data_IF_834011208052
#
_entry.id   IF_834011208052
#
_cell.length_a   1.000
_cell.length_b   1.000
_cell.length_c   1.000
_cell.angle_alpha   90.00
_cell.angle_beta   90.00
_cell.angle_gamma   90.00
#
_symmetry.space_group_name_H-M   'P 1'
#
loop_
_entity.id
_entity.type
_entity.pdbx_description
1 polymer ?
#
# COMPACT_ATOMS: atom_id res chain seq x y z
N UNK A 1 -43.96 -28.37 -5.50
CA UNK A 1 -43.80 -26.71 -6.30
C UNK A 1 -42.55 -26.50 -6.19
N UNK A 2 -42.09 -26.62 -7.28
CA UNK A 2 -40.39 -25.76 -7.34
C UNK A 2 -40.40 -24.43 -6.94
N UNK A 3 -39.06 -24.30 -6.56
CA UNK A 3 -39.31 -22.88 -6.28
C UNK A 3 -38.47 -21.97 -7.49
N UNK A 4 -38.66 -20.82 -7.98
CA UNK A 4 -38.18 -20.38 -9.51
C UNK A 4 -36.44 -19.88 -9.00
N UNK A 5 -35.86 -20.60 -9.76
CA UNK A 5 -34.52 -20.35 -9.50
C UNK A 5 -34.09 -18.86 -9.71
N UNK A 6 -33.67 -17.60 -9.39
CA UNK A 6 -33.51 -16.04 -9.30
C UNK A 6 -32.17 -16.27 -10.69
N UNK A 7 -32.05 -15.35 -11.36
CA UNK A 7 -31.24 -15.20 -12.32
C UNK A 7 -29.75 -14.57 -11.16
N UNK A 8 -28.81 -15.27 -11.37
CA UNK A 8 -27.13 -14.82 -10.93
C UNK A 8 -26.88 -13.77 -11.78
N UNK A 9 -26.59 -12.49 -11.20
CA UNK A 9 -26.23 -11.67 -12.16
C UNK A 9 -24.85 -12.11 -12.18
N UNK A 10 -24.07 -11.93 -13.39
CA UNK A 10 -23.47 -12.19 -14.06
C UNK A 10 -22.40 -11.15 -13.78
N UNK A 11 -22.51 -10.35 -12.88
CA UNK A 11 -21.31 -9.46 -13.04
C UNK A 11 -19.41 -10.35 -12.48
N UNK A 12 -19.15 -9.88 -13.60
CA UNK A 12 -17.66 -10.38 -13.37
C UNK A 12 -17.05 -10.30 -11.52
N UNK A 13 -17.27 -11.24 -10.87
CA UNK A 13 -17.03 -11.04 -9.49
C UNK A 13 -15.26 -11.17 -9.59
N UNK A 14 -14.71 -10.42 -8.92
CA UNK A 14 -13.49 -9.89 -9.15
C UNK A 14 -13.19 -10.94 -7.58
N UNK A 15 -12.19 -11.88 -8.21
CA UNK A 15 -12.07 -13.18 -6.64
C UNK A 15 -11.21 -12.19 -5.01
N UNK A 16 -11.70 -11.87 -4.48
CA UNK A 16 -11.08 -11.63 -3.29
C UNK A 16 -9.65 -11.81 -3.02
N UNK A 17 -8.93 -10.67 -3.08
CA UNK A 17 -7.60 -10.53 -2.51
C UNK A 17 -7.41 -11.05 -1.20
N UNK A 18 -5.76 -11.40 -0.51
CA UNK A 18 -5.44 -12.04 0.65
C UNK A 18 -6.28 -10.65 1.84
N UNK A 19 -5.81 -9.27 1.22
CA UNK A 19 -5.56 -8.43 1.93
C UNK A 19 -7.39 -8.18 2.27
N UNK A 20 -8.18 -8.57 1.32
CA UNK A 20 -9.34 -7.48 1.21
C UNK A 20 -10.18 -8.77 2.46
N UNK A 21 -9.78 -9.94 2.05
CA UNK A 21 -9.90 -11.32 2.88
C UNK A 21 -9.83 -11.19 4.71
N UNK A 22 -8.21 -11.00 4.59
CA UNK A 22 -8.04 -10.16 6.13
C UNK A 22 -9.03 -9.26 6.83
N UNK A 23 -9.10 -7.89 6.01
CA UNK A 23 -9.70 -7.26 6.52
C UNK A 23 -11.55 -7.45 6.76
N UNK A 24 -11.98 -8.68 6.18
CA UNK A 24 -13.03 -8.54 6.53
C UNK A 24 -13.01 -10.24 7.89
N UNK A 25 -12.01 -10.09 8.53
CA UNK A 25 -11.26 -11.44 9.92
C UNK A 25 -11.28 -10.65 10.55
N UNK A 26 -11.03 -8.76 10.14
CA UNK A 26 -10.03 -8.50 11.36
C UNK A 26 -11.26 -7.76 12.43
N UNK A 27 -10.67 -7.48 13.82
CA UNK A 27 -11.75 -7.52 15.10
C UNK A 27 -12.38 -5.85 14.51
N UNK A 28 -13.98 -6.24 15.12
CA UNK A 28 -14.73 -5.15 14.98
C UNK A 28 -15.88 -5.65 13.38
N UNK A 29 -15.29 -6.54 13.42
CA UNK A 29 -16.34 -7.36 12.16
C UNK A 29 -17.08 -8.69 12.10
N UNK A 30 -18.64 -8.47 12.19
CA UNK A 30 -19.44 -9.71 12.37
C UNK A 30 -19.02 -10.94 12.26
N UNK A 31 -17.66 -11.08 10.97
CA UNK A 31 -16.90 -12.56 11.30
C UNK A 31 -16.17 -12.79 11.78
N UNK A 32 -15.20 -11.90 12.46
CA UNK A 32 -14.19 -12.01 13.23
C UNK A 32 -15.13 -12.57 14.84
N UNK A 33 -16.09 -11.82 15.08
CA UNK A 33 -16.86 -12.27 16.16
C UNK A 33 -17.39 -13.49 15.95
N UNK A 34 -17.66 -13.79 14.93
CA UNK A 34 -17.99 -15.21 14.90
C UNK A 34 -16.76 -16.38 15.10
N UNK A 35 -15.85 -16.35 14.80
CA UNK A 35 -14.47 -16.81 14.71
C UNK A 35 -14.22 -16.96 16.00
N UNK A 36 -14.14 -16.10 16.57
CA UNK A 36 -13.51 -15.91 18.43
C UNK A 36 -15.09 -16.20 19.03
N UNK A 37 -16.03 -16.74 18.85
CA UNK A 37 -17.04 -17.35 19.57
C UNK A 37 -16.55 -19.04 19.78
N UNK A 38 -16.26 -19.56 18.20
CA UNK A 38 -15.83 -20.94 17.55
C UNK A 38 -14.02 -21.02 18.60
N UNK A 39 -13.61 -20.21 18.65
CA UNK A 39 -12.46 -20.23 19.15
C UNK A 39 -12.60 -20.48 20.94
N UNK A 40 -13.38 -19.86 21.42
CA UNK A 40 -14.04 -19.92 22.77
C UNK A 40 -14.33 -20.92 22.82
N UNK A 41 -15.40 -21.16 22.19
CA UNK A 41 -16.20 -22.87 22.39
C UNK A 41 -15.27 -24.30 22.43
N UNK A 42 -13.77 -23.55 21.65
CA UNK A 42 -12.90 -25.01 21.57
C UNK A 42 -13.51 -26.02 20.16
N UNK A 43 -13.99 -25.62 19.18
CA UNK A 43 -14.10 -26.22 18.39
C UNK A 43 -13.77 -25.74 16.82
N UNK A 44 -13.22 -27.17 16.09
CA UNK A 44 -12.83 -26.62 14.68
C UNK A 44 -13.99 -26.18 13.94
N UNK A 45 -13.12 -25.40 12.65
CA UNK A 45 -14.37 -25.05 11.77
C UNK A 45 -13.54 -25.19 10.47
N UNK A 46 -15.22 -25.76 9.47
CA UNK A 46 -14.35 -24.95 7.94
C UNK A 46 -15.18 -23.61 7.23
N UNK A 47 -14.80 -22.63 6.71
CA UNK A 47 -15.54 -21.61 6.27
C UNK A 47 -15.08 -21.09 4.95
N UNK A 48 -15.91 -21.45 4.32
CA UNK A 48 -16.05 -20.95 2.95
C UNK A 48 -16.67 -19.68 2.84
N UNK A 49 -16.14 -18.71 2.10
CA UNK A 49 -16.02 -17.44 2.10
C UNK A 49 -16.93 -16.45 0.40
N UNK A 50 -17.74 -17.63 -0.23
CA UNK A 50 -18.11 -16.95 -1.61
C UNK A 50 -19.32 -18.36 -1.81
N UNK A 51 -20.04 -18.27 -2.72
CA UNK A 51 -20.61 -19.01 -3.28
C UNK A 51 -21.00 -19.12 -4.63
N UNK A 52 -20.94 -19.82 -5.52
CA UNK A 52 -20.98 -19.80 -6.90
C UNK A 52 -21.44 -21.52 -7.73
N UNK A 53 -21.62 -21.19 -8.87
CA UNK A 53 -21.90 -22.94 -9.38
C UNK A 53 -20.60 -23.35 -9.31
N UNK A 54 -19.03 -23.23 -9.23
CA UNK A 54 -17.98 -23.73 -8.53
C UNK A 54 -18.00 -24.29 -7.33
N UNK A 55 -18.42 -23.54 -6.12
CA UNK A 55 -18.37 -23.89 -5.17
C UNK A 55 -19.78 -24.50 -4.95
N UNK A 56 -20.88 -24.77 -5.35
CA UNK A 56 -21.37 -25.78 -5.10
C UNK A 56 -21.64 -27.24 -5.92
N UNK A 57 -20.47 -27.04 -7.23
CA UNK A 57 -19.99 -28.45 -7.98
C UNK A 57 -19.28 -28.97 -6.78
N UNK A 58 -18.70 -28.73 -5.88
CA UNK A 58 -17.95 -29.46 -4.80
C UNK A 58 -18.44 -29.77 -3.66
N UNK A 59 -19.39 -29.15 -3.58
CA UNK A 59 -20.60 -28.99 -1.91
C UNK A 59 -21.30 -30.49 -2.23
N UNK A 60 -20.82 -31.50 -0.94
CA UNK A 60 -21.89 -32.69 -0.99
C UNK A 60 -22.78 -32.81 0.49
N UNK A 61 -23.63 -33.37 0.12
CA UNK A 61 -24.84 -33.38 1.65
C UNK A 61 -24.78 -31.70 2.19
N UNK A 62 -25.19 -32.00 3.58
CA UNK A 62 -25.38 -30.39 4.33
C UNK A 62 -27.00 -30.17 4.09
N UNK A 63 -27.20 -28.78 4.13
CA UNK A 63 -28.29 -27.53 4.46
C UNK A 63 -28.09 -26.98 4.08
N UNK A 64 -29.07 -26.81 3.19
CA UNK A 64 -29.59 -25.33 2.20
C UNK A 64 -30.14 -24.68 3.16
N UNK A 65 -29.43 -23.69 3.64
CA UNK A 65 -30.22 -22.93 4.93
C UNK A 65 -30.82 -21.19 3.99
N UNK A 66 -29.61 -20.71 3.41
CA UNK A 66 -30.27 -19.05 2.85
C UNK A 66 -30.80 -18.74 4.06
N UNK A 67 -29.82 -18.21 5.23
CA UNK A 67 -29.99 -17.16 5.98
C UNK A 67 -29.48 -16.11 6.39
N UNK A 68 -29.89 -15.18 6.97
CA UNK A 68 -28.86 -13.84 7.45
C UNK A 68 -28.08 -14.32 8.18
N UNK A 69 -26.47 -13.53 8.00
CA UNK A 69 -25.42 -14.39 8.71
C UNK A 69 -25.56 -13.99 10.07
N UNK A 70 -25.37 -14.53 11.37
CA UNK A 70 -24.76 -13.76 12.38
C UNK A 70 -23.81 -14.51 13.04
N UNK A 71 -23.01 -14.20 14.38
CA UNK A 71 -21.80 -14.77 15.01
C UNK A 71 -22.93 -15.53 15.38
N UNK A 72 -23.55 -16.01 16.07
CA UNK A 72 -23.95 -17.22 16.95
C UNK A 72 -24.59 -18.12 16.11
N UNK A 73 -25.09 -18.00 14.92
CA UNK A 73 -25.73 -18.40 14.13
C UNK A 73 -24.47 -19.54 13.33
N UNK A 74 -23.27 -18.51 12.79
CA UNK A 74 -21.70 -19.19 12.71
C UNK A 74 -21.51 -20.17 13.74
N UNK A 75 -21.03 -19.90 14.57
CA UNK A 75 -20.58 -20.70 15.94
C UNK A 75 -21.83 -22.08 16.05
N UNK A 76 -22.51 -21.69 15.93
CA UNK A 76 -23.66 -23.12 16.48
C UNK A 76 -23.51 -24.40 15.03
N UNK A 77 -23.76 -23.51 14.18
CA UNK A 77 -23.63 -24.19 12.61
C UNK A 77 -21.89 -24.92 12.80
N UNK A 78 -20.80 -24.60 13.45
CA UNK A 78 -19.69 -24.70 12.97
C UNK A 78 -19.77 -26.39 14.55
N UNK A 79 -20.24 -26.43 15.21
CA UNK A 79 -20.44 -27.56 15.65
C UNK A 79 -20.84 -29.09 15.26
N UNK A 80 -21.62 -28.80 14.13
CA UNK A 80 -21.48 -29.47 13.39
C UNK A 80 -20.27 -30.39 12.11
N UNK A 81 -20.10 -31.49 11.92
CA UNK A 81 -19.21 -31.84 11.49
C UNK A 81 -19.03 -31.65 9.81
N UNK A 82 -18.77 -30.76 9.50
CA UNK A 82 -19.23 -30.21 8.06
C UNK A 82 -18.72 -28.77 7.96
N UNK A 83 -18.18 -28.29 6.92
CA UNK A 83 -18.09 -26.50 6.37
C UNK A 83 -19.54 -25.63 6.30
N UNK A 84 -19.45 -24.68 6.81
CA UNK A 84 -20.36 -23.96 6.14
C UNK A 84 -19.97 -22.54 5.44
N UNK A 85 -20.85 -22.46 4.52
CA UNK A 85 -20.80 -21.70 2.99
C UNK A 85 -21.46 -20.96 3.42
N UNK A 86 -20.97 -18.83 2.95
CA UNK A 86 -21.11 -17.97 3.17
C UNK A 86 -21.71 -17.23 1.59
N UNK A 87 -22.89 -16.46 1.56
CA UNK A 87 -22.64 -15.75 0.18
C UNK A 87 -21.33 -15.08 0.19
N UNK A 88 -20.89 -14.31 -0.76
CA UNK A 88 -19.54 -13.82 -1.11
C UNK A 88 -19.63 -12.33 -0.39
N UNK A 89 -21.08 -11.65 -0.18
CA UNK A 89 -20.73 -10.80 0.64
C UNK A 89 -20.31 -10.24 2.05
N UNK A 90 -21.15 -12.35 2.38
CA UNK A 90 -20.07 -12.47 3.52
C UNK A 90 -21.55 -12.03 4.68
N UNK A 91 -22.92 -11.70 3.94
CA UNK A 91 -23.97 -11.19 5.13
C UNK A 91 -25.08 -12.82 5.04
N UNK A 92 -25.07 -13.55 3.90
CA UNK A 92 -26.03 -14.65 4.19
C UNK A 92 -24.86 -16.06 4.60
N UNK A 93 -25.42 -17.04 5.34
CA UNK A 93 -24.99 -18.19 5.32
C UNK A 93 -26.23 -19.15 4.62
N UNK A 94 -25.69 -19.58 3.28
CA UNK A 94 -25.83 -20.25 2.41
C UNK A 94 -26.21 -21.89 2.69
N UNK A 95 -25.07 -22.27 3.23
CA UNK A 95 -25.08 -23.46 3.38
C UNK A 95 -24.40 -24.41 5.11
N UNK A 96 -24.84 -25.43 5.15
CA UNK A 96 -23.93 -25.77 6.16
C UNK A 96 -24.20 -27.43 6.23
N UNK A 97 -23.24 -28.02 7.43
CA UNK A 97 -22.82 -28.89 7.20
C UNK A 97 -22.09 -29.96 6.23
N UNK A 98 -21.57 -29.42 4.82
CA UNK A 98 -21.35 -29.70 4.07
C UNK A 98 -19.83 -29.96 3.77
N UNK A 99 -19.81 -30.93 3.37
CA UNK A 99 -18.29 -32.55 2.84
C UNK A 99 -17.89 -30.94 1.55
N UNK A 100 -16.92 -30.89 1.85
CA UNK A 100 -16.35 -29.86 0.67
C UNK A 100 -15.60 -30.96 -0.10
N UNK A 101 -15.60 -31.49 -1.22
CA UNK A 101 -15.17 -32.53 -1.97
C UNK A 101 -14.14 -31.02 -3.74
N UNK A 102 -13.20 -31.04 -2.89
CA UNK A 102 -12.41 -30.68 -3.89
C UNK A 102 -11.67 -31.30 -5.10
N UNK A 103 -10.74 -31.34 -6.15
CA UNK A 103 -9.74 -32.03 -6.92
C UNK A 103 -8.74 -32.89 -6.15
N UNK A 104 -9.15 -33.71 -6.05
CA UNK A 104 -8.17 -34.71 -4.79
C UNK A 104 -5.91 -34.93 -5.64
N UNK A 105 -6.42 -34.48 -7.03
CA UNK A 105 -5.42 -34.14 -7.88
C UNK A 105 -4.54 -32.91 -7.41
N UNK A 106 -4.90 -32.05 -6.91
CA UNK A 106 -4.66 -30.46 -6.37
C UNK A 106 -3.36 -30.58 -5.34
N UNK A 107 -1.67 -30.24 -5.64
CA UNK A 107 -1.15 -30.34 -4.94
C UNK A 107 -1.03 -29.64 -3.43
N UNK A 108 -1.14 -30.09 -2.26
CA UNK A 108 -0.93 -29.65 -1.34
C UNK A 108 0.24 -30.14 -0.15
N UNK A 109 1.15 -29.26 0.65
CA UNK A 109 1.91 -29.37 1.96
C UNK A 109 1.16 -29.46 2.85
N UNK A 110 0.24 -29.20 3.33
CA UNK A 110 -0.99 -29.39 4.29
C UNK A 110 -0.79 -30.99 4.82
N UNK A 111 -0.98 -31.17 6.05
CA UNK A 111 -0.98 -32.59 6.67
C UNK A 111 -2.22 -32.66 7.26
N UNK A 112 -3.19 -31.79 7.74
CA UNK A 112 -4.18 -32.09 8.37
C UNK A 112 -5.44 -32.37 7.45
N UNK A 113 -6.22 -33.07 7.20
CA UNK A 113 -7.39 -33.33 6.58
C UNK A 113 -8.16 -32.05 6.39
N UNK A 114 -8.85 -31.48 7.46
CA UNK A 114 -9.39 -30.36 7.08
C UNK A 114 -8.55 -28.70 6.22
N UNK A 115 -7.23 -28.82 6.74
CA UNK A 115 -6.42 -27.36 6.17
C UNK A 115 -6.19 -28.19 5.08
N UNK A 116 -6.07 -29.34 4.20
CA UNK A 116 -6.04 -29.86 2.81
C UNK A 116 -7.10 -29.57 2.28
N UNK A 117 -8.11 -30.36 2.82
CA UNK A 117 -9.66 -29.81 2.05
C UNK A 117 -9.78 -28.32 1.82
N UNK A 118 -9.61 -27.48 3.01
CA UNK A 118 -9.24 -26.05 2.84
C UNK A 118 -8.57 -25.47 1.87
N UNK A 119 -6.90 -25.69 1.12
CA UNK A 119 -6.28 -25.05 0.60
C UNK A 119 -6.53 -25.97 -0.72
N UNK A 120 -6.89 -27.01 -0.90
CA UNK A 120 -7.50 -27.41 -2.64
C UNK A 120 -9.00 -26.59 -2.86
N UNK A 121 -9.63 -26.43 -2.05
CA UNK A 121 -11.32 -25.87 -2.31
C UNK A 121 -10.61 -24.50 -2.46
N UNK A 122 -9.76 -23.23 -1.97
CA UNK A 122 -9.79 -22.39 -1.96
C UNK A 122 -8.81 -21.89 -3.58
N UNK A 123 -7.68 -22.79 -3.88
CA UNK A 123 -7.13 -23.08 -5.14
C UNK A 123 -8.20 -23.63 -6.58
N UNK A 124 -9.15 -24.10 -6.50
CA UNK A 124 -10.22 -24.31 -7.42
C UNK A 124 -11.12 -23.85 -7.32
N UNK A 125 -11.92 -23.00 -6.54
CA UNK A 125 -12.80 -22.04 -7.00
C UNK A 125 -12.09 -21.17 -6.61
N UNK A 126 -11.17 -20.30 -6.26
CA UNK A 126 -10.36 -18.87 -6.34
C UNK A 126 -11.48 -18.27 -5.13
N UNK A 127 -11.98 -18.48 -4.07
CA UNK A 127 -12.95 -17.89 -3.16
C UNK A 127 -12.07 -18.35 -1.60
N UNK A 128 -11.80 -17.47 -0.81
CA UNK A 128 -11.35 -17.39 0.44
C UNK A 128 -11.59 -18.66 1.50
N UNK A 129 -10.30 -19.61 2.02
CA UNK A 129 -11.67 -20.77 2.52
C UNK A 129 -10.38 -20.36 4.16
N UNK A 130 -11.66 -20.47 5.05
CA UNK A 130 -11.07 -20.11 6.80
C UNK A 130 -11.10 -21.61 7.00
N UNK A 131 -10.05 -22.05 7.57
CA UNK A 131 -9.89 -23.12 8.61
C UNK A 131 -9.55 -22.37 10.21
N UNK A 132 -10.52 -23.06 11.09
CA UNK A 132 -10.10 -23.00 12.85
C UNK A 132 -9.83 -24.37 13.37
N UNK A 133 -8.47 -24.49 13.81
CA UNK A 133 -7.98 -25.89 14.31
C UNK A 133 -8.28 -25.62 15.95
N UNK A 134 -8.94 -26.77 15.90
CA UNK A 134 -9.46 -26.98 17.41
C UNK A 134 -8.41 -27.20 18.54
N UNK A 135 -7.34 -28.03 18.00
CA UNK A 135 -5.92 -28.39 19.37
C UNK A 135 -5.13 -26.71 19.22
N UNK A 136 -5.13 -26.38 18.37
CA UNK A 136 -3.91 -24.91 18.53
C UNK A 136 -4.27 -23.88 18.73
N UNK A 137 -5.99 -23.80 18.95
CA UNK A 137 -6.95 -22.42 18.64
C UNK A 137 -6.06 -21.44 17.62
N UNK A 138 -6.00 -21.79 16.26
CA UNK A 138 -5.62 -21.06 15.30
C UNK A 138 -6.73 -20.80 14.21
N UNK A 139 -6.42 -19.90 13.63
CA UNK A 139 -7.58 -19.78 12.37
C UNK A 139 -6.31 -19.20 11.07
N UNK A 140 -6.83 -20.18 10.15
CA UNK A 140 -5.67 -20.17 8.82
C UNK A 140 -6.53 -19.60 7.81
N UNK A 141 -6.43 -19.01 7.09
CA UNK A 141 -6.91 -18.31 5.54
C UNK A 141 -6.37 -18.91 4.25
N UNK A 142 -6.69 -19.31 3.46
CA UNK A 142 -5.74 -19.83 2.37
C UNK A 142 -7.15 -19.17 0.88
N UNK A 143 -6.28 -18.36 0.32
CA UNK A 143 -7.07 -17.32 -0.64
C UNK A 143 -5.45 -17.31 -1.80
N UNK A 144 -6.59 -17.36 -3.06
CA UNK A 144 -5.12 -16.73 -4.38
C UNK A 144 -4.05 -18.37 -3.55
N UNK A 145 -4.09 -19.15 -3.59
CA UNK A 145 -2.75 -19.80 -3.46
C UNK A 145 -1.85 -19.86 -2.55
N UNK A 146 -2.21 -18.31 -1.31
CA UNK A 146 -1.68 -18.37 0.13
C UNK A 146 -2.27 -18.72 0.92
N UNK A 147 -1.36 -18.70 2.02
CA UNK A 147 -1.65 -19.35 3.61
C UNK A 147 -1.46 -18.29 4.32
N UNK A 148 -2.49 -17.56 5.12
CA UNK A 148 -2.21 -16.51 6.05
C UNK A 148 -2.84 -17.22 7.61
N UNK A 149 -1.80 -16.80 8.29
CA UNK A 149 -2.10 -17.16 9.97
C UNK A 149 -2.54 -16.14 10.42
N UNK A 150 -3.88 -15.76 10.62
CA UNK A 150 -4.56 -14.62 11.39
C UNK A 150 -4.11 -14.83 12.83
N UNK A 151 -2.98 -13.58 13.21
CA UNK A 151 -2.35 -13.51 14.29
C UNK A 151 -3.33 -12.70 15.54
N UNK A 152 -3.01 -13.19 16.91
CA UNK A 152 -3.48 -12.44 17.82
C UNK A 152 -2.98 -10.54 17.76
N UNK A 153 -4.72 -9.78 18.62
CA UNK A 153 -4.55 -8.72 18.40
C UNK A 153 -3.03 -7.88 18.94
N UNK A 154 -3.12 -8.69 20.08
CA UNK A 154 -1.46 -8.21 21.41
C UNK A 154 -0.09 -8.58 20.32
N UNK A 155 -0.07 -9.49 19.66
CA UNK A 155 1.19 -10.21 18.80
C UNK A 155 1.18 -8.71 17.87
N UNK A 156 0.20 -8.20 16.88
CA UNK A 156 0.06 -7.61 16.00
C UNK A 156 0.55 -6.03 16.51
N UNK A 157 -0.07 -5.65 17.69
CA UNK A 157 0.04 -4.09 17.80
C UNK A 157 1.56 -4.15 18.16
N UNK A 158 1.81 -5.44 19.06
CA UNK A 158 3.79 -4.86 19.44
C UNK A 158 4.28 -5.00 18.60
N UNK A 159 4.22 -5.96 17.22
CA UNK A 159 4.83 -5.39 15.88
C UNK A 159 5.18 -4.32 15.41
N UNK A 160 3.93 -4.30 15.24
CA UNK A 160 3.21 -2.69 14.36
C UNK A 160 3.65 -1.44 15.35
N UNK A 161 3.39 -1.37 16.38
CA UNK A 161 4.39 -0.58 17.65
C UNK A 161 5.92 -0.24 17.12
N UNK A 162 6.56 -1.39 17.39
CA UNK A 162 7.94 -1.56 16.99
C UNK A 162 8.52 -1.04 15.45
N UNK A 163 7.83 -1.06 14.65
CA UNK A 163 7.79 -0.76 13.42
C UNK A 163 7.72 0.43 12.71
N UNK A 164 6.56 0.99 13.64
CA UNK A 164 6.39 2.65 13.42
C UNK A 164 7.35 3.32 14.79
N UNK A 165 7.93 3.21 15.46
CA UNK A 165 9.48 3.74 15.83
C UNK A 165 10.39 3.40 15.31
N UNK A 166 10.82 2.14 14.37
CA UNK A 166 11.57 2.39 13.30
C UNK A 166 11.13 3.10 11.89
N UNK A 167 9.84 3.60 11.29
CA UNK A 167 9.80 4.31 10.49
C UNK A 167 9.73 5.60 11.02
N UNK A 168 9.79 6.52 12.45
CA UNK A 168 10.23 7.31 12.84
C UNK A 168 11.75 7.76 12.88
N UNK A 169 11.95 7.46 13.08
CA UNK A 169 13.88 7.05 12.50
C UNK A 169 14.24 7.04 11.37
N UNK A 170 13.50 6.42 10.65
CA UNK A 170 13.65 6.64 8.69
C UNK A 170 12.81 7.81 8.64
N UNK A 171 11.86 8.27 9.16
CA UNK A 171 11.64 9.56 8.39
C UNK A 171 12.02 11.26 9.09
N UNK A 172 12.82 10.71 10.31
CA UNK A 172 13.64 11.61 10.86
C UNK A 172 15.36 11.90 10.05
N UNK A 173 15.42 10.94 9.20
CA UNK A 173 17.00 10.46 8.78
C UNK A 173 16.41 11.31 6.94
N UNK A 174 14.89 10.90 6.58
CA UNK A 174 14.41 11.99 5.30
C UNK A 174 14.57 12.98 5.72
N UNK A 175 13.72 13.24 6.48
CA UNK A 175 13.91 14.73 6.35
C UNK A 175 15.41 15.88 7.03
N UNK A 176 16.56 15.08 7.06
CA UNK A 176 17.46 15.41 7.49
C UNK A 176 18.31 15.45 6.09
N UNK A 177 17.99 14.47 5.26
CA UNK A 177 18.78 13.88 3.69
C UNK A 177 18.20 15.25 2.85
N UNK A 178 16.56 15.77 3.00
CA UNK A 178 16.07 15.92 2.10
C UNK A 178 15.82 18.25 2.56
N UNK A 179 16.60 17.96 3.51
CA UNK A 179 16.95 19.38 4.05
C UNK A 179 18.06 19.77 3.04
N UNK A 180 19.04 18.77 3.29
CA UNK A 180 20.65 19.18 2.92
C UNK A 180 20.46 18.97 1.24
N UNK A 181 19.56 18.04 0.78
CA UNK A 181 19.45 18.54 -0.42
C UNK A 181 18.88 19.89 -1.06
N UNK A 182 17.90 20.22 -0.44
CA UNK A 182 17.47 21.68 -0.81
C UNK A 182 18.48 22.54 -0.50
N UNK A 183 19.22 22.41 0.52
CA UNK A 183 20.38 23.78 0.77
C UNK A 183 21.41 23.45 -1.00
N UNK A 184 21.80 22.09 -1.27
CA UNK A 184 22.24 22.22 -2.57
C UNK A 184 21.62 22.76 -3.66
N UNK A 185 20.52 22.63 -3.43
CA UNK A 185 19.62 22.66 -4.82
C UNK A 185 19.99 24.34 -4.88
N UNK A 186 19.71 25.10 -3.92
CA UNK A 186 19.80 26.89 -3.47
C UNK A 186 21.20 26.99 -4.45
N UNK A 187 22.53 26.58 -3.58
CA UNK A 187 23.84 26.65 -3.85
C UNK A 187 23.85 26.18 -5.66
N UNK A 188 23.45 25.41 -6.21
CA UNK A 188 23.85 24.70 -7.19
C UNK A 188 25.06 23.70 -7.33
N UNK A 189 25.44 22.70 -6.21
CA UNK A 189 26.27 21.97 -5.95
C UNK A 189 25.77 20.91 -5.17
N UNK A 190 24.41 20.03 -6.25
CA UNK A 190 23.50 18.75 -6.22
C UNK A 190 24.84 17.93 -7.22
N UNK A 191 24.90 16.64 -6.57
CA UNK A 191 25.30 15.80 -6.95
C UNK A 191 24.32 14.41 -7.23
N UNK A 192 24.71 13.18 -8.27
CA UNK A 192 23.91 12.27 -8.42
C UNK A 192 23.32 11.46 -7.04
N UNK A 193 24.78 10.98 -6.16
CA UNK A 193 24.65 10.82 -5.33
C UNK A 193 23.61 11.36 -3.97
N UNK A 194 23.30 13.25 -3.81
CA UNK A 194 22.64 13.51 -3.25
C UNK A 194 21.28 12.93 -3.69
N UNK A 195 20.59 12.85 -4.78
CA UNK A 195 19.15 12.68 -5.12
C UNK A 195 18.99 11.41 -5.07
N UNK A 196 19.89 10.19 -5.29
CA UNK A 196 19.71 9.26 -4.72
C UNK A 196 19.94 8.49 -3.15
N UNK A 197 20.40 9.53 -2.64
CA UNK A 197 20.74 9.35 -0.94
C UNK A 197 18.88 9.28 -0.98
N UNK A 198 18.33 10.63 -1.49
CA UNK A 198 16.65 10.91 -1.02
C UNK A 198 15.85 9.79 -1.23
N UNK A 199 16.10 9.51 -2.47
CA UNK A 199 14.98 8.45 -3.04
C UNK A 199 15.21 7.14 -2.45
N UNK A 200 16.39 6.91 -2.08
CA UNK A 200 16.48 5.61 -1.10
C UNK A 200 15.94 5.99 0.10
N UNK A 201 15.98 6.75 0.99
CA UNK A 201 15.10 7.25 2.07
C UNK A 201 13.46 7.14 1.93
N UNK A 202 13.38 8.18 1.11
CA UNK A 202 11.89 8.03 0.65
C UNK A 202 11.34 6.63 0.39
N UNK A 203 11.89 5.58 -0.60
CA UNK A 203 11.44 4.45 -0.80
C UNK A 203 11.30 3.66 0.51
N UNK A 204 12.54 3.69 1.15
CA UNK A 204 12.49 2.45 2.97
C UNK A 204 11.72 3.58 3.87
N UNK A 205 10.78 4.60 3.91
CA UNK A 205 9.77 5.19 4.53
C UNK A 205 8.57 4.68 3.80
N UNK A 206 8.58 4.39 2.55
CA UNK A 206 7.45 4.23 2.04
C UNK A 206 6.98 2.48 2.28
N UNK A 207 7.99 1.29 1.87
CA UNK A 207 7.90 0.22 2.12
C UNK A 207 7.59 -0.14 3.51
N UNK A 208 8.67 0.49 4.63
CA UNK A 208 8.12 -0.15 6.31
C UNK A 208 6.26 0.87 6.46
N UNK A 209 5.72 1.83 5.84
CA UNK A 209 4.73 2.43 5.55
C UNK A 209 3.64 1.13 5.35
N UNK A 210 3.85 0.31 4.04
CA UNK A 210 2.94 -0.91 3.47
C UNK A 210 3.09 -2.01 4.95
N UNK A 211 4.31 -1.92 5.10
CA UNK A 211 3.99 -3.04 6.12
C UNK A 211 3.46 -2.72 7.49
N UNK A 212 3.27 -2.11 7.85
CA UNK A 212 2.77 -1.32 8.78
C UNK A 212 1.31 -1.33 8.88
N UNK A 213 1.02 -0.57 7.37
CA UNK A 213 -0.46 -0.42 6.78
C UNK A 213 -1.12 -2.14 6.47
N UNK A 214 -0.28 -2.95 6.68
CA UNK A 214 -0.90 -4.70 6.38
C UNK A 214 -1.11 -5.44 7.76
N UNK A 215 -0.58 -4.27 8.75
CA UNK A 215 -0.76 -5.04 10.30
C UNK A 215 -2.03 -4.04 10.78
N UNK A 216 -2.24 -3.19 10.34
CA UNK A 216 -3.66 -1.97 10.72
C UNK A 216 -4.61 -2.51 9.82
N UNK A 217 -4.65 -3.15 8.61
CA UNK A 217 -6.00 -3.46 8.19
C UNK A 217 -6.19 -4.78 8.70
N UNK A 218 -5.20 -5.81 9.50
CA UNK A 218 -5.22 -7.33 10.25
C UNK A 218 -5.87 -6.58 11.75
N UNK A 219 -5.40 -5.43 12.39
CA UNK A 219 -6.08 -5.26 13.81
C UNK A 219 -7.02 -4.50 13.41
N UNK A 220 -8.08 -4.08 12.30
CA UNK A 220 -9.44 -3.27 12.19
C UNK A 220 -9.54 -2.30 13.13
N UNK A 221 -10.46 -2.40 13.71
CA UNK A 221 -10.76 -1.00 15.05
C UNK A 221 -9.50 -1.02 16.28
N UNK A 222 -8.93 -2.11 16.41
CA UNK A 222 -7.67 -2.25 17.49
C UNK A 222 -6.59 -1.37 17.00
N UNK A 223 -6.32 -1.65 15.08
CA UNK A 223 -5.02 -0.66 15.20
C UNK A 223 -5.73 0.68 14.56
N UNK A 224 -6.69 1.62 15.03
CA UNK A 224 -7.20 3.38 14.76
C UNK A 224 -6.27 3.89 15.40
N UNK A 225 -5.31 3.53 16.27
CA UNK A 225 -4.26 4.67 17.09
C UNK A 225 -3.34 4.94 15.92
N UNK A 226 -2.66 3.21 15.73
CA UNK A 226 -1.79 3.01 14.45
C UNK A 226 -1.68 3.81 13.36
N UNK A 227 -3.00 3.86 12.65
CA UNK A 227 -3.67 4.34 11.39
C UNK A 227 -3.29 5.42 11.48
N UNK A 228 -3.62 6.69 12.19
CA UNK A 228 -2.99 7.91 12.41
C UNK A 228 -2.11 8.65 12.73
N UNK A 229 -1.09 7.36 12.91
CA UNK A 229 0.40 7.96 13.23
C UNK A 229 1.00 7.40 11.88
N UNK A 230 0.18 6.51 11.42
CA UNK A 230 0.85 6.08 10.49
C UNK A 230 0.77 7.05 9.00
N UNK A 231 -0.63 7.38 9.10
CA UNK A 231 -1.06 8.41 7.53
C UNK A 231 -0.62 9.81 8.09
N UNK A 232 0.08 10.40 9.32
CA UNK A 232 0.75 11.55 9.35
C UNK A 232 2.17 11.33 9.44
N UNK A 233 2.83 10.18 9.54
CA UNK A 233 4.27 9.74 9.45
C UNK A 233 4.59 9.65 7.84
N UNK A 234 3.60 9.02 7.21
CA UNK A 234 3.59 9.33 5.54
C UNK A 234 3.45 10.28 4.60
N UNK A 235 2.60 11.29 5.45
CA UNK A 235 1.92 12.36 4.87
C UNK A 235 3.29 13.06 4.20
N UNK A 236 2.91 13.05 2.41
CA UNK A 236 3.25 13.95 1.69
C UNK A 236 4.61 13.18 0.80
N UNK A 237 4.76 11.44 1.52
CA UNK A 237 5.64 10.88 1.36
C UNK A 237 5.57 10.32 -0.93
N UNK A 238 4.81 10.48 -0.67
CA UNK A 238 4.52 9.96 -2.12
C UNK A 238 4.09 11.19 -2.94
N UNK A 239 3.74 12.27 -2.67
CA UNK A 239 4.32 14.14 -3.46
C UNK A 239 5.41 13.97 -3.78
N UNK A 240 6.34 13.70 -2.51
CA UNK A 240 7.96 14.09 -2.61
C UNK A 240 8.66 12.87 -3.51
N UNK A 241 8.25 11.75 -3.66
CA UNK A 241 8.36 11.06 -4.26
C UNK A 241 8.47 11.13 -6.28
N UNK A 242 7.28 11.59 -6.32
CA UNK A 242 7.31 12.43 -7.80
C UNK A 242 7.77 13.89 -8.45
N UNK A 243 7.75 14.51 -7.10
CA UNK A 243 8.37 15.64 -7.13
C UNK A 243 10.17 15.17 -7.36
N UNK A 244 10.90 14.56 -6.80
CA UNK A 244 11.97 14.31 -6.94
C UNK A 244 12.17 13.47 -8.29
N UNK A 245 11.35 12.98 -8.60
CA UNK A 245 10.98 12.23 -9.98
C UNK A 245 11.32 13.80 -11.22
N UNK A 246 10.24 14.30 -11.18
CA UNK A 246 10.12 15.88 -11.96
C UNK A 246 11.25 16.19 -11.96
N UNK A 247 12.28 16.77 -11.16
CA UNK A 247 13.56 17.53 -10.83
C UNK A 247 14.41 16.80 -11.70
N UNK A 248 14.63 15.35 -11.38
CA UNK A 248 15.98 14.81 -11.60
C UNK A 248 15.79 13.88 -12.80
N UNK A 249 14.86 13.18 -13.70
CA UNK A 249 14.66 12.20 -14.03
C UNK A 249 15.85 12.75 -15.11
N UNK A 250 16.82 12.02 -15.86
CA UNK A 250 17.89 12.23 -16.76
C UNK A 250 17.40 12.94 -18.39
N UNK A 251 15.79 12.98 -18.52
CA UNK A 251 15.45 13.35 -19.50
C UNK A 251 15.76 14.99 -19.47
N UNK A 252 16.24 15.68 -21.21
CA UNK A 252 16.30 16.71 -21.08
C UNK A 252 15.16 17.85 -20.85
N UNK A 253 13.84 17.18 -21.30
CA UNK A 253 12.85 17.92 -21.03
C UNK A 253 12.47 17.58 -19.24
N UNK A 254 11.16 18.34 -19.19
CA UNK A 254 10.54 17.52 -17.93
C UNK A 254 9.58 16.86 -18.34
N UNK A 255 10.05 15.27 -17.43
CA UNK A 255 9.14 13.98 -17.50
C UNK A 255 7.95 13.93 -17.79
N UNK A 256 6.80 13.39 -18.58
CA UNK A 256 5.67 13.64 -18.61
C UNK A 256 4.96 12.39 -17.39
N UNK A 257 3.80 12.76 -17.55
CA UNK A 257 2.89 11.96 -16.48
C UNK A 257 3.32 10.53 -16.70
N UNK A 258 3.41 9.73 -17.91
CA UNK A 258 3.31 8.51 -17.84
C UNK A 258 4.91 7.88 -17.71
N UNK A 259 5.72 9.05 -18.08
CA UNK A 259 7.22 8.52 -17.52
C UNK A 259 7.26 8.51 -16.45
N UNK A 260 6.99 9.46 -15.29
CA UNK A 260 7.10 9.45 -14.14
C UNK A 260 6.03 8.32 -13.35
N UNK A 261 5.12 8.41 -14.05
CA UNK A 261 4.59 6.83 -13.53
C UNK A 261 4.80 5.42 -13.42
N UNK A 262 6.25 5.38 -14.79
CA UNK A 262 6.76 4.20 -14.92
C UNK A 262 7.75 4.32 -14.75
N UNK A 263 8.56 5.41 -14.00
CA UNK A 263 9.86 5.06 -13.02
C UNK A 263 9.20 5.05 -11.91
N UNK A 264 7.99 5.53 -10.81
CA UNK A 264 8.02 5.19 -9.65
C UNK A 264 7.43 3.82 -9.52
N UNK A 265 6.46 3.28 -10.63
CA UNK A 265 6.43 1.85 -11.11
C UNK A 265 7.77 0.96 -10.64
N UNK A 266 8.73 1.32 -11.75
CA UNK A 266 10.18 0.25 -11.47
C UNK A 266 10.92 0.64 -10.41
N UNK A 267 11.21 1.41 -9.01
CA UNK A 267 11.53 2.13 -8.32
C UNK A 267 10.45 1.11 -7.10
N UNK A 268 9.02 0.83 -7.33
CA UNK A 268 8.14 -0.05 -6.81
C UNK A 268 8.88 -1.79 -6.54
N UNK A 269 9.00 -2.20 -8.01
CA UNK A 269 9.82 -3.85 -8.16
C UNK A 269 11.00 -3.91 -7.88
N UNK A 270 11.77 -2.71 -7.38
CA UNK A 270 13.39 -2.98 -6.83
C UNK A 270 13.00 -3.53 -5.46
N UNK A 271 14.23 -4.93 -5.34
CA UNK A 271 14.43 -5.51 -4.68
C UNK A 271 15.05 -4.73 -2.99
N UNK A 272 14.79 -5.05 -2.21
CA UNK A 272 15.20 -4.51 -0.80
C UNK A 272 17.04 -4.50 -1.37
N UNK A 273 17.51 -5.39 -1.62
CA UNK A 273 19.03 -5.23 -1.99
C UNK A 273 19.50 -4.48 -3.11
N UNK A 274 18.98 -4.04 -4.19
CA UNK A 274 18.55 -3.07 -5.22
C UNK A 274 18.16 -1.85 -4.79
N UNK A 275 17.27 -1.66 -4.08
CA UNK A 275 17.35 -0.26 -3.07
C UNK A 275 18.50 0.26 -2.12
N UNK A 276 19.02 -0.48 -1.85
CA UNK A 276 20.73 -0.16 -1.23
C UNK A 276 21.80 0.34 -2.14
N UNK A 277 22.32 0.13 -3.51
CA UNK A 277 22.84 -0.11 -4.51
C UNK A 277 22.05 1.35 -5.37
N UNK A 278 23.03 2.52 -5.35
CA UNK A 278 22.84 3.55 -5.72
C UNK A 278 22.92 3.23 -7.26
N UNK A 279 23.53 2.71 -7.65
CA UNK A 279 23.79 2.50 -9.25
C UNK A 279 22.60 1.53 -10.01
N UNK A 280 21.55 1.07 -9.16
CA UNK A 280 20.56 0.40 -9.68
C UNK A 280 19.64 1.64 -9.72
N UNK A 281 19.54 2.45 -8.92
CA UNK A 281 18.74 3.69 -8.31
C UNK A 281 18.89 4.45 -9.18
N UNK A 282 20.04 4.80 -9.85
CA UNK A 282 20.55 5.63 -10.90
C UNK A 282 20.16 5.03 -11.84
N UNK A 283 20.04 3.71 -12.58
CA UNK A 283 19.57 3.59 -13.71
C UNK A 283 18.05 3.76 -13.88
N UNK A 284 17.37 3.44 -12.18
CA UNK A 284 15.84 4.06 -12.78
C UNK A 284 15.34 4.89 -13.15
N UNK A 285 16.47 6.23 -12.56
CA UNK A 285 16.31 7.52 -13.10
C UNK A 285 17.05 7.99 -14.46
N UNK A 286 17.35 7.24 -15.21
CA UNK A 286 17.64 7.23 -16.79
C UNK A 286 19.07 7.59 -16.50
N UNK A 287 20.22 7.65 -15.65
CA UNK A 287 21.16 7.34 -15.46
C UNK A 287 22.40 6.77 -15.99
N UNK A 288 23.65 6.86 -16.28
CA UNK A 288 24.76 5.72 -16.07
C UNK A 288 24.70 4.46 -14.87
N UNK A 289 24.72 3.47 -14.51
CA UNK A 289 24.55 2.68 -13.41
C UNK A 289 26.18 2.30 -12.97
N UNK A 290 27.00 3.29 -12.71
CA UNK A 290 28.17 3.64 -12.48
C UNK A 290 28.40 4.26 -11.32
N UNK A 291 30.03 4.02 -10.59
CA UNK A 291 29.79 4.23 -9.32
C UNK A 291 30.12 5.81 -9.42
N UNK A 292 30.88 6.45 -10.61
CA UNK A 292 31.32 7.72 -11.04
C UNK A 292 30.78 8.87 -11.63
N UNK A 293 29.82 7.95 -12.15
CA UNK A 293 28.48 8.65 -12.14
C UNK A 293 27.77 9.36 -10.95
N UNK A 294 28.17 8.57 -9.43
CA UNK A 294 27.02 9.25 -8.14
C UNK A 294 27.77 10.49 -7.98
N UNK A 295 28.92 11.03 -8.32
CA UNK A 295 29.75 12.26 -8.36
C UNK A 295 29.81 13.50 -9.46
N UNK A 296 28.65 12.56 -10.60
CA UNK A 296 28.17 13.97 -11.10
C UNK A 296 27.54 14.98 -10.85
N UNK A 297 27.47 16.50 -11.63
CA UNK A 297 26.62 17.35 -10.89
C UNK A 297 25.44 17.37 -11.64
N UNK A 298 24.34 17.79 -10.69
CA UNK A 298 23.20 17.76 -11.58
C UNK A 298 22.56 19.10 -11.33
N UNK A 299 21.73 19.70 -11.87
CA UNK A 299 21.05 20.78 -11.91
C UNK A 299 19.24 20.74 -11.78
N UNK A 300 18.51 20.86 -10.58
CA UNK A 300 17.50 20.75 -10.12
C UNK A 300 16.50 22.00 -11.20
N UNK A 301 15.14 21.27 -11.87
CA UNK A 301 14.66 21.87 -12.61
C UNK A 301 13.29 22.66 -11.37
N UNK A 302 13.16 22.49 -10.38
CA UNK A 302 12.68 23.70 -9.44
C UNK A 302 11.59 23.08 -8.62
N UNK A 303 10.71 21.99 -9.54
CA UNK A 303 9.72 20.98 -8.78
C UNK A 303 9.68 21.42 -7.86
N UNK A 304 10.44 20.78 -6.47
CA UNK A 304 10.42 20.79 -5.23
C UNK A 304 10.18 21.73 -4.27
N UNK A 305 11.57 22.77 -5.15
CA UNK A 305 11.60 24.11 -4.28
C UNK A 305 10.41 24.61 -4.54
N UNK A 306 9.75 24.66 -5.64
CA UNK A 306 8.38 25.82 -5.70
C UNK A 306 7.07 25.25 -5.47
N UNK A 307 7.16 23.52 -4.87
CA UNK A 307 5.65 23.44 -4.06
C UNK A 307 6.09 23.76 -3.02
N UNK A 308 7.30 24.38 -2.01
CA UNK A 308 7.50 24.75 -1.19
C UNK A 308 6.19 26.25 -0.66
N UNK A 309 6.47 26.99 -1.77
CA UNK A 309 5.64 28.01 -1.65
C UNK A 309 4.28 27.46 -1.40
N UNK A 310 3.47 28.28 -0.40
CA UNK A 310 2.40 28.14 -0.37
C UNK A 310 1.70 28.76 -1.03
N UNK A 311 -0.19 27.73 -0.94
CA UNK A 311 -1.04 28.19 -2.06
C UNK A 311 -0.57 28.14 -3.86
N UNK A 312 0.63 27.81 -4.27
CA UNK A 312 0.77 28.06 -5.51
C UNK A 312 0.47 26.49 -5.99
N UNK A 313 -0.64 26.88 -6.99
CA UNK A 313 -0.90 25.65 -8.15
C UNK A 313 0.26 25.22 -8.80
N UNK A 314 0.10 23.76 -8.81
CA UNK A 314 0.94 22.94 -9.80
C UNK A 314 0.92 23.25 -11.05
N UNK A 315 -0.28 23.82 -11.90
CA UNK A 315 -0.27 24.15 -12.72
C UNK A 315 0.52 25.76 -13.29
N UNK A 316 0.89 26.71 -12.02
CA UNK A 316 1.58 27.89 -12.36
C UNK A 316 3.10 27.26 -12.40
N UNK A 317 3.35 26.46 -11.18
CA UNK A 317 4.88 25.34 -11.08
C UNK A 317 5.35 25.12 -12.73
N UNK A 318 4.50 23.84 -13.17
CA UNK A 318 4.62 23.99 -14.34
C UNK A 318 4.97 24.46 -15.47
N UNK A 319 4.30 25.69 -15.45
CA UNK A 319 4.33 26.87 -16.77
C UNK A 319 5.47 27.44 -15.95
N UNK A 320 6.25 28.10 -15.10
CA UNK A 320 7.58 28.29 -14.81
C UNK A 320 8.68 26.94 -14.84
N UNK A 321 8.53 26.71 -14.71
CA UNK A 321 9.86 25.31 -14.57
C UNK A 321 10.02 24.81 -15.65
N UNK A 322 8.93 24.73 -16.93
CA UNK A 322 9.31 24.67 -18.43
C UNK A 322 9.54 26.04 -19.05
N UNK A 323 9.51 27.14 -18.57
CA UNK A 323 9.89 28.37 -19.46
C UNK A 323 11.39 28.74 -18.78
N UNK A 324 11.68 28.46 -17.69
CA UNK A 324 12.76 29.07 -17.18
C UNK A 324 13.97 27.73 -17.10
N UNK A 325 13.19 26.72 -17.38
CA UNK A 325 14.10 25.08 -17.37
C UNK A 325 14.77 24.69 -16.05
N UNK A 326 15.19 25.45 -15.43
CA UNK A 326 16.38 25.15 -13.92
C UNK A 326 16.03 26.11 -12.59
N UNK A 327 15.92 25.56 -11.26
CA UNK A 327 15.93 26.33 -10.03
C UNK A 327 16.75 27.46 -10.31
N UNK A 328 17.72 27.61 -11.26
CA UNK A 328 18.95 28.72 -10.83
C UNK A 328 18.15 29.77 -12.02
N UNK A 329 17.16 29.73 -12.69
CA UNK A 329 17.02 30.36 -13.94
C UNK A 329 15.59 30.98 -13.07
N UNK A 330 14.74 29.83 -11.80
CA UNK A 330 13.85 31.15 -11.17
C UNK A 330 14.45 31.54 -10.61
N UNK A 331 15.44 31.43 -9.55
CA UNK A 331 15.58 32.19 -8.34
C UNK A 331 16.54 33.06 -9.45
N UNK A 332 17.45 33.16 -10.33
CA UNK A 332 17.94 34.82 -11.01
C UNK A 332 16.52 35.54 -11.85
N UNK A 333 15.10 35.12 -11.76
CA UNK A 333 14.88 35.51 -12.53
C UNK A 333 13.59 36.92 -11.79
N UNK A 334 13.75 37.98 -12.48
CA UNK A 334 12.82 39.04 -11.82
C UNK A 334 11.30 38.84 -12.17
N UNK A 335 10.33 39.85 -11.12
CA UNK A 335 9.31 39.85 -11.04
C UNK A 335 8.26 39.92 -12.25
N UNK A 336 9.09 40.95 -12.89
CA UNK A 336 9.05 41.00 -13.95
C UNK A 336 8.85 39.44 -15.51
N UNK A 337 10.21 39.23 -15.36
CA UNK A 337 10.28 38.22 -15.88
C UNK A 337 9.54 36.94 -15.67
N UNK A 338 8.94 36.56 -14.45
CA UNK A 338 7.63 35.69 -14.24
C UNK A 338 6.73 36.07 -14.50
N UNK A 339 6.49 37.42 -14.55
CA UNK A 339 5.08 38.10 -15.47
C UNK A 339 4.85 37.48 -16.52
N UNK A 340 6.44 37.80 -17.54
CA UNK A 340 6.19 37.72 -18.87
C UNK A 340 6.02 36.16 -19.55
N UNK A 341 5.69 35.18 -18.77
CA UNK A 341 5.33 34.00 -18.48
C UNK A 341 3.82 34.04 -18.56
N UNK A 342 2.97 33.48 -19.82
CA UNK A 342 1.73 33.31 -20.25
C UNK A 342 0.55 32.52 -19.45
N UNK A 343 -0.11 33.11 -18.79
CA UNK A 343 -0.39 32.41 -17.23
C UNK A 343 -0.28 32.49 -16.03
N UNK A 344 1.08 33.66 -16.42
CA UNK A 344 1.51 34.24 -15.28
C UNK A 344 1.24 35.46 -15.01
N UNK A 345 -0.02 35.88 -13.76
CA UNK A 345 -0.24 37.46 -13.38
C UNK A 345 0.68 37.69 -12.64
N UNK A 346 0.52 39.19 -12.28
CA UNK A 346 1.49 39.97 -11.61
C UNK A 346 1.16 39.88 -10.13
N UNK A 347 0.48 39.10 -9.42
CA UNK A 347 -0.31 38.63 -8.38
C UNK A 347 0.75 37.82 -8.16
N UNK A 348 0.60 36.21 -9.17
CA UNK A 348 1.40 35.48 -8.91
C UNK A 348 3.28 35.46 -8.60
N UNK A 349 3.59 36.29 -10.10
CA UNK A 349 4.67 36.76 -9.95
C UNK A 349 5.57 36.98 -8.91
N UNK A 350 4.53 38.18 -8.16
CA UNK A 350 5.18 38.27 -6.82
C UNK A 350 5.02 37.73 -5.77
N UNK A 351 4.08 36.98 -5.97
CA UNK A 351 4.11 35.71 -4.61
C UNK A 351 5.21 34.44 -4.78
N UNK A 352 5.41 34.49 -6.15
CA UNK A 352 6.58 32.95 -6.39
C UNK A 352 7.78 33.96 -6.21
N UNK A 353 8.04 35.31 -6.70
CA UNK A 353 9.59 36.15 -5.96
C UNK A 353 9.82 36.07 -4.54
N UNK A 354 9.01 36.16 -3.88
CA UNK A 354 9.19 36.32 -2.35
C UNK A 354 8.70 34.80 -1.78
N UNK A 355 8.36 34.17 -1.91
CA UNK A 355 8.40 32.65 -1.72
C UNK A 355 9.65 31.86 -1.99
N UNK A 356 10.63 32.34 -3.45
CA UNK A 356 11.96 31.50 -3.55
C UNK A 356 12.80 32.59 -2.87
N UNK A 357 12.63 33.61 -2.67
CA UNK A 357 13.65 34.25 -1.78
C UNK A 357 13.27 34.11 0.29
N UNK A 358 12.10 33.98 -0.08
CA UNK A 358 12.27 33.43 1.66
C UNK A 358 12.91 31.62 1.30
N UNK A 359 12.86 31.09 0.71
CA UNK A 359 13.31 29.66 0.11
C UNK A 359 14.94 29.63 0.76
N UNK A 360 15.66 30.67 0.22
CA UNK A 360 16.63 31.19 -0.17
C UNK A 360 17.54 31.60 1.52
N UNK A 361 16.71 32.38 1.84
CA UNK A 361 17.56 33.08 2.94
C UNK A 361 16.69 31.92 4.31
N UNK A 362 16.12 30.90 4.23
CA UNK A 362 15.97 30.08 5.07
C UNK A 362 16.94 29.32 5.03
N UNK A 363 17.13 28.53 3.78
CA UNK A 363 18.17 27.40 4.19
C UNK A 363 19.38 28.06 4.30
N UNK A 364 20.29 29.23 3.95
CA UNK A 364 21.15 29.79 4.44
C UNK A 364 21.05 29.94 6.16
N UNK A 365 20.08 30.61 6.24
CA UNK A 365 19.87 30.26 8.07
C UNK A 365 19.96 29.13 8.47
N UNK A 366 19.62 28.31 8.59
CA UNK A 366 19.45 26.62 8.66
C UNK A 366 20.93 26.26 8.48
N UNK A 367 21.64 26.34 7.86
CA UNK A 367 22.83 26.18 7.68
C UNK A 367 23.82 26.59 8.77
N UNK A 368 23.75 27.79 9.04
CA UNK A 368 24.48 28.86 10.26
C UNK A 368 24.31 28.60 11.90
N UNK A 369 23.10 27.59 12.10
CA UNK A 369 22.04 27.28 13.32
C UNK A 369 22.88 25.70 13.24
#
# INVERSE_FOLDING_TARGET
>A
VTPAKRPVDNASTQRPTLRETVARLAPGTPLRDGLERILRGRTGALIMLGYDDSVEAICDGGFSLDVRYAPTRLRELSKMDGAVVLSTEGDRIVRANVQLVPDPSIPTDESGTRHRSAERTAIQTGFPVISVSHSMSIVTVYVAGERHVVADSATILSRANQAIATLERYKARLDEVSRQLSAAEIEDFVTLRDVMTVVQRLEMVRRIGLEIDSDVVELGTDGRQLRLQLEELLGGNDTARELIVRDYHANPDPPSKAQIAGTLEELDTLSDTELLDFTALARVFGYPPTVEAQDSALSSRGYRAMAEIPRLQFAHVDLLVRNFGSLQGLLAASATDLQSVEGIGAMWARHVREGLSQLAESTIADRLA
#
